data_IF_211012150234
#
_entry.id   IF_211012150234
#
_cell.length_a   1.000
_cell.length_b   1.000
_cell.length_c   1.000
_cell.angle_alpha   90.00
_cell.angle_beta   90.00
_cell.angle_gamma   90.00
#
_symmetry.space_group_name_H-M   'P 1'
#
loop_
_entity.id
_entity.type
_entity.pdbx_description
1 polymer ?
#
# COMPACT_ATOMS: atom_id res chain seq x y z
N UNK A 1 29.71 -6.60 36.25
CA UNK A 1 28.46 -6.06 35.71
C UNK A 1 28.73 -6.12 34.51
N UNK A 2 28.58 -7.64 34.14
CA UNK A 2 28.10 -7.83 32.61
C UNK A 2 26.60 -8.39 32.15
N UNK A 3 25.63 -7.90 32.05
CA UNK A 3 24.53 -8.83 31.97
C UNK A 3 24.54 -9.44 30.19
N UNK A 4 24.86 -10.09 30.49
CA UNK A 4 24.83 -11.08 29.16
C UNK A 4 23.42 -10.92 27.82
N UNK A 5 24.20 -10.23 27.21
CA UNK A 5 23.16 -10.24 26.54
C UNK A 5 22.74 -12.01 25.83
N UNK A 6 21.88 -12.35 25.72
CA UNK A 6 20.71 -13.53 25.51
C UNK A 6 21.37 -13.87 24.05
N UNK A 7 22.00 -14.86 23.72
CA UNK A 7 22.19 -15.43 23.12
C UNK A 7 21.27 -16.29 22.56
N UNK A 8 20.11 -16.97 23.10
CA UNK A 8 19.02 -17.08 22.53
C UNK A 8 17.98 -16.51 21.91
N UNK A 9 18.01 -15.14 21.21
CA UNK A 9 17.35 -13.61 20.66
C UNK A 9 18.16 -14.41 19.47
N UNK A 10 19.32 -14.84 18.68
CA UNK A 10 19.79 -14.51 17.85
C UNK A 10 20.03 -15.96 17.57
N UNK A 11 19.35 -17.00 17.92
CA UNK A 11 18.62 -18.38 17.10
C UNK A 11 17.81 -18.71 17.11
N UNK A 12 16.78 -17.59 17.16
CA UNK A 12 15.16 -17.81 16.92
C UNK A 12 14.81 -17.91 15.30
N UNK A 13 14.58 -19.20 14.71
CA UNK A 13 15.00 -19.59 13.03
C UNK A 13 13.10 -19.30 12.99
N UNK A 14 12.47 -18.94 13.77
CA UNK A 14 11.10 -18.44 13.55
C UNK A 14 11.16 -17.03 14.19
N UNK A 15 11.82 -15.80 14.08
CA UNK A 15 12.08 -14.24 14.23
C UNK A 15 11.45 -14.05 12.40
N UNK A 16 10.75 -14.55 11.59
CA UNK A 16 10.81 -13.90 10.39
C UNK A 16 9.24 -15.22 9.67
N UNK A 17 8.85 -15.84 9.97
CA UNK A 17 7.57 -17.02 9.50
C UNK A 17 6.49 -17.26 10.36
N UNK A 18 5.66 -15.84 11.20
CA UNK A 18 4.42 -15.67 11.07
C UNK A 18 3.96 -14.44 10.57
N UNK A 19 4.52 -14.01 8.57
CA UNK A 19 4.90 -12.89 8.29
C UNK A 19 3.16 -12.10 8.03
N UNK A 20 3.06 -11.26 9.12
CA UNK A 20 1.89 -10.34 8.52
C UNK A 20 2.34 -9.31 8.17
N UNK A 21 1.53 -8.75 6.79
CA UNK A 21 1.71 -7.73 6.20
C UNK A 21 2.83 -6.46 6.85
N UNK A 22 1.99 -6.43 8.22
CA UNK A 22 2.99 -5.25 9.06
C UNK A 22 4.18 -5.42 9.26
N UNK A 23 4.49 -6.93 9.16
CA UNK A 23 6.26 -7.03 9.53
C UNK A 23 6.42 -6.88 8.56
N UNK A 24 6.24 -7.35 7.01
CA UNK A 24 6.67 -7.10 6.00
C UNK A 24 7.04 -5.77 5.68
N UNK A 25 5.71 -4.90 5.60
CA UNK A 25 6.02 -3.52 5.49
C UNK A 25 6.96 -3.05 6.38
N UNK A 26 7.13 -3.46 7.81
CA UNK A 26 8.11 -2.55 8.96
C UNK A 26 9.51 -2.64 8.24
N UNK A 27 10.15 -3.86 7.76
CA UNK A 27 11.11 -4.16 7.13
C UNK A 27 11.46 -3.31 5.91
N UNK A 28 10.51 -3.37 4.69
CA UNK A 28 10.68 -2.64 3.83
C UNK A 28 10.54 -1.01 3.56
N UNK A 29 9.53 -0.75 4.60
CA UNK A 29 9.91 1.23 4.51
C UNK A 29 10.80 0.95 5.34
N UNK A 30 11.77 0.54 6.52
CA UNK A 30 12.81 1.22 7.23
C UNK A 30 13.92 1.21 5.84
N UNK A 31 13.97 0.00 5.02
CA UNK A 31 15.06 0.32 3.86
C UNK A 31 14.76 1.17 2.88
N UNK A 32 13.49 1.59 2.45
CA UNK A 32 13.36 2.84 2.28
C UNK A 32 13.67 4.22 2.74
N UNK A 33 13.34 4.32 3.94
CA UNK A 33 13.97 5.40 4.16
C UNK A 33 15.25 5.55 4.59
N UNK A 34 15.91 4.58 4.75
CA UNK A 34 17.46 4.86 4.82
C UNK A 34 17.90 4.91 3.82
N UNK A 35 17.29 4.49 2.76
CA UNK A 35 17.89 5.09 1.50
C UNK A 35 17.55 6.36 0.65
N UNK A 36 16.35 6.95 1.31
CA UNK A 36 15.60 8.50 1.13
C UNK A 36 16.68 8.93 1.94
N UNK A 37 17.10 8.93 3.19
CA UNK A 37 17.57 9.96 4.12
C UNK A 37 18.73 10.70 3.15
N UNK A 38 19.61 9.72 2.16
CA UNK A 38 20.61 10.53 1.42
C UNK A 38 20.50 11.00 0.35
N UNK A 39 19.32 11.43 0.06
CA UNK A 39 18.33 11.77 -0.83
C UNK A 39 17.80 13.54 -0.20
N UNK A 40 17.64 14.54 -0.85
CA UNK A 40 16.82 16.12 -0.66
C UNK A 40 15.56 15.23 -0.60
N UNK A 41 14.87 14.30 -0.37
CA UNK A 41 13.39 14.27 -0.77
C UNK A 41 12.63 15.00 0.09
N UNK A 42 12.33 15.61 0.47
CA UNK A 42 10.72 16.59 0.46
C UNK A 42 9.78 15.76 0.38
N UNK A 43 9.12 15.18 1.69
CA UNK A 43 7.52 14.46 1.36
C UNK A 43 7.70 12.90 0.88
N UNK A 44 8.54 12.32 1.22
CA UNK A 44 8.53 10.82 1.70
C UNK A 44 7.34 10.45 1.95
N UNK A 45 7.07 10.76 3.16
CA UNK A 45 5.19 10.34 3.57
C UNK A 45 4.29 9.87 2.60
N UNK A 46 4.06 11.11 1.42
CA UNK A 46 2.96 11.22 0.10
C UNK A 46 3.59 9.99 -0.50
N UNK A 47 4.89 9.86 -0.92
CA UNK A 47 5.61 8.85 -2.56
C UNK A 47 4.76 7.65 -1.41
N UNK A 48 5.36 7.18 -0.24
CA UNK A 48 5.01 5.54 -0.20
C UNK A 48 3.34 5.26 0.18
N UNK A 49 2.82 6.50 0.91
CA UNK A 49 1.35 6.43 0.48
C UNK A 49 0.61 6.26 -0.70
N UNK A 50 0.99 7.12 -1.81
CA UNK A 50 0.89 6.54 -2.96
C UNK A 50 1.01 5.45 -3.46
N UNK A 51 2.54 4.84 -3.03
CA UNK A 51 2.93 3.75 -3.23
C UNK A 51 2.29 2.66 -3.07
N UNK A 52 1.36 2.57 -1.83
CA UNK A 52 0.61 1.29 -1.45
C UNK A 52 -0.51 1.99 -1.88
N UNK A 53 -1.24 2.85 -1.95
CA UNK A 53 -2.43 3.23 -2.31
C UNK A 53 -3.09 2.52 -3.90
N UNK A 54 -2.09 3.36 -4.11
CA UNK A 54 -2.62 2.84 -6.23
C UNK A 54 -2.66 1.88 -6.06
N UNK A 55 -1.76 0.43 -5.84
CA UNK A 55 -1.97 -0.86 -5.80
C UNK A 55 -3.55 -1.47 -5.29
N UNK A 56 -3.47 -1.33 -4.27
CA UNK A 56 -4.15 -1.74 -3.45
C UNK A 56 -6.00 -1.37 -4.46
N UNK A 57 -6.07 0.23 -4.13
CA UNK A 57 -7.14 0.95 -5.26
C UNK A 57 -7.36 0.07 -6.52
N UNK A 58 -6.45 0.26 -7.37
CA UNK A 58 -6.15 -0.54 -8.27
C UNK A 58 -6.58 -2.49 -8.34
N UNK A 59 -6.42 -2.93 -7.16
CA UNK A 59 -7.12 -4.39 -6.85
C UNK A 59 -8.60 -4.06 -6.89
N UNK A 60 -8.88 -3.19 -5.81
CA UNK A 60 -10.01 -3.02 -5.49
C UNK A 60 -11.10 -3.13 -6.96
N UNK A 61 -10.61 -2.41 -7.66
CA UNK A 61 -11.59 -1.81 -8.88
C UNK A 61 -11.87 -3.22 -10.21
N UNK A 62 -10.17 -3.98 -10.56
CA UNK A 62 -10.20 -5.11 -11.03
C UNK A 62 -11.52 -6.08 -10.65
N UNK A 63 -11.60 -6.50 -9.08
CA UNK A 63 -12.04 -7.24 -8.21
C UNK A 63 -13.41 -6.85 -8.57
N UNK A 64 -13.69 -5.72 -8.21
CA UNK A 64 -15.52 -5.07 -8.33
C UNK A 64 -15.33 -4.86 -10.09
N UNK A 65 -14.69 -5.35 -11.31
CA UNK A 65 -15.00 -5.00 -12.67
C UNK A 65 -15.14 -3.40 -13.17
N UNK A 66 -14.57 -2.69 -12.40
CA UNK A 66 -14.24 -1.44 -12.96
C UNK A 66 -15.68 -0.39 -12.37
N UNK A 67 -16.41 -1.21 -11.30
CA UNK A 67 -17.56 -0.78 -10.73
C UNK A 67 -17.30 -0.14 -9.40
N UNK A 68 -17.10 1.32 -9.11
CA UNK A 68 -16.57 2.39 -8.09
C UNK A 68 -17.04 2.37 -6.66
N UNK A 69 -19.00 1.54 -7.25
CA UNK A 69 -19.07 1.77 -5.86
C UNK A 69 -18.98 0.70 -4.92
N UNK A 70 -18.83 -0.92 -5.62
CA UNK A 70 -18.31 -1.78 -4.88
C UNK A 70 -17.31 -1.48 -4.93
N UNK A 71 -16.20 -1.06 -5.41
CA UNK A 71 -15.03 -0.87 -4.77
C UNK A 71 -14.49 -0.03 -3.98
N UNK A 72 -15.64 1.31 -3.34
CA UNK A 72 -15.69 2.41 -2.18
C UNK A 72 -15.90 1.20 -0.91
N UNK A 73 -17.12 0.39 -1.18
CA UNK A 73 -17.33 0.06 -0.07
C UNK A 73 -16.61 -1.08 0.01
N UNK A 74 -15.64 -1.91 -0.74
CA UNK A 74 -15.06 -3.51 -0.26
C UNK A 74 -14.03 -2.26 0.44
N UNK A 75 -13.26 -1.19 -0.22
CA UNK A 75 -12.28 -0.53 0.72
C UNK A 75 -12.94 -0.06 2.18
N UNK A 76 -13.89 0.36 2.19
CA UNK A 76 -14.50 1.12 3.10
C UNK A 76 -14.63 2.40 3.39
N UNK A 77 -14.40 3.29 2.12
CA UNK A 77 -14.22 4.49 1.47
C UNK A 77 -15.26 5.13 1.04
N UNK A 78 -15.31 6.28 0.98
CA UNK A 78 -16.80 7.11 0.53
C UNK A 78 -15.85 7.28 -0.76
N UNK A 79 -17.25 7.25 -1.60
CA UNK A 79 -16.96 6.85 -3.24
C UNK A 79 -16.61 8.38 -3.90
N UNK A 80 -16.87 9.41 -3.52
CA UNK A 80 -16.41 10.58 -3.37
C UNK A 80 -14.70 10.47 -3.62
N UNK A 81 -14.43 9.72 -1.90
CA UNK A 81 -13.17 9.82 -1.93
C UNK A 81 -12.18 9.04 -2.78
N UNK A 82 -12.63 7.85 -3.04
CA UNK A 82 -12.53 6.97 -3.82
C UNK A 82 -11.87 7.71 -5.26
N UNK A 83 -12.98 8.66 -5.97
CA UNK A 83 -12.93 8.99 -7.11
C UNK A 83 -11.64 10.16 -6.91
N UNK A 84 -11.84 10.80 -6.30
CA UNK A 84 -10.42 11.32 -6.48
C UNK A 84 -9.41 11.05 -6.34
N UNK A 85 -9.20 9.91 -5.24
CA UNK A 85 -7.81 9.26 -5.29
C UNK A 85 -7.46 8.61 -6.59
N UNK A 86 -8.40 7.42 -7.51
CA UNK A 86 -8.17 7.58 -8.61
C UNK A 86 -7.48 8.55 -9.39
N UNK A 87 -8.07 9.80 -9.71
CA UNK A 87 -7.68 10.95 -10.21
C UNK A 87 -6.04 11.56 -9.61
N UNK A 88 -6.02 11.66 -8.90
CA UNK A 88 -4.67 12.21 -7.90
C UNK A 88 -3.39 10.89 -7.99
N UNK A 89 -3.78 9.98 -8.30
CA UNK A 89 -3.20 8.42 -8.40
C UNK A 89 -2.47 7.95 -9.26
N UNK A 90 -3.24 8.64 -10.38
CA UNK A 90 -3.60 8.33 -11.73
C UNK A 90 -3.71 7.02 -12.31
N UNK A 91 -4.60 6.12 -11.74
CA UNK A 91 -4.90 4.82 -11.79
C UNK A 91 -5.99 5.01 -13.20
N UNK A 92 -5.72 3.75 -14.17
CA UNK A 92 -6.21 3.92 -15.76
C UNK A 92 -7.31 3.03 -15.58
N UNK A 93 -9.12 4.12 -15.52
CA UNK A 93 -9.94 3.24 -15.69
C UNK A 93 -10.41 3.20 -17.00
N UNK A 94 -10.60 1.32 -16.99
CA UNK A 94 -11.09 0.80 -18.42
C UNK A 94 -12.22 1.08 -18.49
N UNK A 95 -12.49 2.41 -19.24
CA UNK A 95 -13.74 3.14 -19.92
C UNK A 95 -14.45 1.92 -21.08
N UNK A 96 -15.35 1.18 -20.30
CA UNK A 96 -16.49 0.55 -21.27
C UNK A 96 -17.08 1.57 -21.49
N UNK A 97 -16.66 2.06 -23.41
CA UNK A 97 -17.66 2.85 -23.18
C UNK A 97 -18.99 1.81 -24.09
N UNK A 98 -20.09 2.22 -22.75
CA UNK A 98 -21.68 1.74 -23.31
C UNK A 98 -21.98 2.63 -24.65
N UNK A 99 -21.66 1.65 -25.91
CA UNK A 99 -22.50 2.51 -26.49
C UNK A 99 -23.96 2.05 -26.80
N UNK A 100 -24.41 3.45 -26.26
CA UNK A 100 -26.23 2.65 -26.10
C UNK A 100 -26.75 4.33 -26.29
N UNK A 101 -27.87 4.23 -27.10
CA UNK A 101 -28.77 5.88 -27.32
C UNK A 101 -28.47 6.61 -28.35
N UNK A 102 -28.84 6.38 -29.11
CA UNK A 102 -29.50 6.20 -30.28
C UNK A 102 -30.98 7.02 -29.60
#
# INVERSE_FOLDING_TARGET
MIQAMNIQSLLDPNKGRDGSLESYLEVKMGEFVKGMRNGSARNLHSILLAAVERPLITSALKETRGNQIRAAELLGLNRNTLRKKIVDLHIPLKLTKTKGGS
#
